data_IF_134744815137
#
_entry.id   IF_134744815137
#
_cell.length_a   1.000
_cell.length_b   1.000
_cell.length_c   1.000
_cell.angle_alpha   90.00
_cell.angle_beta   90.00
_cell.angle_gamma   90.00
#
_symmetry.space_group_name_H-M   'P 1'
#
loop_
_entity.id
_entity.type
_entity.pdbx_description
1 polymer ?
#
# COMPACT_ATOMS: atom_id res chain seq x y z
N UNK A 1 9.52 9.70 -16.78
CA UNK A 1 10.70 9.25 -15.94
C UNK A 1 11.06 9.10 -14.54
N UNK A 2 11.32 10.52 -14.05
CA UNK A 2 11.57 10.30 -12.69
C UNK A 2 10.53 10.64 -11.41
N UNK A 3 8.95 11.43 -12.49
CA UNK A 3 8.16 11.60 -11.53
C UNK A 3 7.33 9.82 -11.49
N UNK A 4 7.52 8.89 -12.25
CA UNK A 4 6.78 7.83 -12.19
C UNK A 4 7.55 7.05 -11.38
N UNK A 5 8.75 7.11 -10.93
CA UNK A 5 9.55 6.64 -10.28
C UNK A 5 9.37 6.90 -8.18
N UNK A 6 9.16 8.58 -8.72
CA UNK A 6 9.19 8.93 -7.16
C UNK A 6 7.46 8.51 -6.46
N UNK A 7 6.80 8.55 -7.59
CA UNK A 7 5.25 8.08 -7.29
C UNK A 7 5.21 6.67 -6.73
N UNK A 8 6.10 5.70 -7.67
CA UNK A 8 6.37 4.93 -6.57
C UNK A 8 7.09 4.41 -5.57
N UNK A 9 7.68 5.14 -4.97
CA UNK A 9 8.62 5.41 -3.46
C UNK A 9 7.70 6.17 -2.61
N UNK A 10 6.83 6.98 -3.50
CA UNK A 10 6.00 7.82 -2.24
C UNK A 10 4.88 6.35 -2.19
N UNK A 11 4.34 5.81 -2.73
CA UNK A 11 3.29 4.95 -2.78
C UNK A 11 4.07 3.84 -1.54
N UNK A 12 4.90 3.18 -1.67
CA UNK A 12 5.46 2.17 -0.81
C UNK A 12 5.98 2.39 0.06
N UNK A 13 6.55 3.88 0.36
CA UNK A 13 6.65 4.70 1.83
C UNK A 13 5.33 4.18 2.33
N UNK A 14 4.21 5.06 1.82
CA UNK A 14 3.15 5.30 2.78
C UNK A 14 2.42 3.87 2.96
N UNK A 15 2.75 2.71 2.32
CA UNK A 15 2.19 1.38 2.62
C UNK A 15 3.63 0.49 3.75
N UNK A 16 4.11 1.03 3.85
CA UNK A 16 5.66 0.29 4.72
C UNK A 16 4.86 1.24 6.20
N UNK A 17 4.73 2.70 5.76
CA UNK A 17 4.21 3.46 7.19
C UNK A 17 2.86 2.95 7.83
N UNK A 18 1.89 2.63 7.08
CA UNK A 18 0.69 1.97 7.25
C UNK A 18 0.72 0.28 7.86
N UNK A 19 1.62 -0.30 7.47
CA UNK A 19 2.56 -1.47 8.24
C UNK A 19 2.53 -1.56 9.56
N UNK A 20 3.47 -0.73 9.52
CA UNK A 20 4.34 -0.46 10.66
C UNK A 20 3.01 -0.17 11.59
N UNK A 21 2.19 1.24 11.60
CA UNK A 21 1.31 1.56 12.19
C UNK A 21 -0.01 0.59 12.61
N UNK A 22 -0.26 -0.38 11.70
CA UNK A 22 -0.69 -1.80 12.20
C UNK A 22 -0.35 -2.93 12.89
N UNK A 23 0.76 -2.64 13.08
CA UNK A 23 1.54 -3.65 13.60
C UNK A 23 1.50 -3.17 15.12
N UNK A 24 1.80 -1.49 15.35
CA UNK A 24 2.26 -0.62 16.53
C UNK A 24 0.49 -0.77 17.19
N UNK A 25 -0.55 -0.34 16.19
CA UNK A 25 -1.75 -0.34 17.15
C UNK A 25 -2.39 -0.86 17.96
N UNK A 26 -2.95 -0.75 19.00
CA UNK A 26 -3.32 -1.71 20.27
C UNK A 26 -5.10 -2.42 19.47
N UNK A 27 -5.87 -1.58 18.85
CA UNK A 27 -7.12 -1.01 18.68
C UNK A 27 -7.05 -1.07 17.20
N UNK A 28 -8.50 -1.40 16.79
CA UNK A 28 -9.06 -0.93 15.06
C UNK A 28 -10.08 0.25 14.92
N UNK A 29 -9.97 0.99 13.97
CA UNK A 29 -11.19 1.57 13.51
C UNK A 29 -12.38 1.59 14.14
N UNK A 30 -13.10 0.24 14.57
CA UNK A 30 -14.05 0.25 15.65
C UNK A 30 -14.16 0.24 16.80
N UNK A 31 -12.71 0.47 17.46
CA UNK A 31 -12.23 0.47 19.05
C UNK A 31 -12.91 -1.12 19.22
N UNK A 32 -12.18 -2.08 18.43
CA UNK A 32 -12.21 -3.36 19.06
C UNK A 32 -10.36 -3.97 19.46
N UNK A 33 -9.88 -4.28 20.16
CA UNK A 33 -9.01 -5.04 20.39
C UNK A 33 -8.09 -5.62 19.87
N UNK A 34 -7.09 -5.47 18.85
CA UNK A 34 -6.35 -5.70 17.42
C UNK A 34 -5.80 -7.13 18.02
N UNK A 35 -6.55 -7.89 17.82
CA UNK A 35 -5.86 -9.67 17.81
C UNK A 35 -4.66 -9.88 16.78
N UNK A 36 -3.66 -11.42 17.55
CA UNK A 36 -2.91 -11.52 16.28
C UNK A 36 -3.64 -11.72 14.62
N UNK A 37 -4.92 -12.65 14.57
CA UNK A 37 -5.35 -12.95 13.77
C UNK A 37 -5.78 -11.71 12.87
N UNK A 38 -6.33 -10.92 13.57
CA UNK A 38 -6.90 -9.57 13.31
C UNK A 38 -6.02 -8.82 12.38
N UNK A 39 -4.92 -9.01 12.78
CA UNK A 39 -3.47 -8.11 12.49
C UNK A 39 -2.88 -8.31 11.21
N UNK A 40 -2.85 -9.58 11.05
CA UNK A 40 -2.59 -10.30 9.60
C UNK A 40 -3.33 -10.54 8.75
N UNK A 41 -4.86 -10.51 8.66
CA UNK A 41 -5.71 -10.43 7.44
C UNK A 41 -5.88 -8.74 7.47
N UNK A 42 -5.74 -8.00 8.07
CA UNK A 42 -5.16 -6.23 7.94
C UNK A 42 -4.38 -5.73 6.80
N UNK A 43 -2.79 -7.09 7.33
CA UNK A 43 -1.56 -6.93 6.77
C UNK A 43 -2.10 -7.37 5.12
N UNK A 44 -2.54 -8.86 5.48
CA UNK A 44 -3.14 -8.95 3.48
C UNK A 44 -3.93 -8.13 2.52
N UNK A 45 -4.98 -7.54 3.42
CA UNK A 45 -5.42 -6.96 3.03
C UNK A 45 -4.90 -4.97 2.43
N UNK A 46 -4.24 -5.06 2.93
CA UNK A 46 -2.93 -4.06 2.69
C UNK A 46 -2.08 -4.11 1.66
N UNK A 47 -1.84 -5.55 2.08
CA UNK A 47 -0.69 -5.55 0.95
C UNK A 47 -1.46 -6.26 -0.49
N UNK A 48 -2.99 -6.42 -0.54
CA UNK A 48 -3.53 -6.41 -1.81
C UNK A 48 -3.98 -5.08 -2.29
N UNK A 49 -4.44 -4.03 -1.53
CA UNK A 49 -4.16 -2.88 -2.31
C UNK A 49 -2.86 -2.29 -2.78
N UNK A 50 -1.97 -2.91 -1.97
CA UNK A 50 -0.27 -2.33 -2.55
C UNK A 50 -0.26 -2.90 -3.85
N UNK A 51 -0.76 -4.08 -4.09
CA UNK A 51 -0.11 -5.25 -5.58
C UNK A 51 -1.41 -4.21 -6.14
N UNK A 52 -2.78 -3.68 -5.85
CA UNK A 52 -3.50 -3.20 -7.15
C UNK A 52 -2.78 -1.98 -7.80
N UNK A 53 -2.66 -1.14 -6.72
CA UNK A 53 -2.12 0.36 -7.28
C UNK A 53 -0.49 -0.20 -7.58
N UNK A 54 0.34 -1.37 -7.48
CA UNK A 54 1.38 -1.28 -8.52
C UNK A 54 0.72 -1.59 -9.68
N UNK A 55 0.01 -2.68 -10.11
CA UNK A 55 -0.26 -2.46 -11.55
C UNK A 55 -1.44 -1.82 -12.17
N UNK A 56 -2.04 -1.18 -11.57
CA UNK A 56 -2.20 0.42 -11.74
C UNK A 56 -1.27 1.23 -12.62
N UNK A 57 -0.11 1.42 -11.84
CA UNK A 57 1.16 2.08 -12.19
C UNK A 57 1.68 1.32 -13.27
N UNK A 58 2.10 0.35 -13.36
CA UNK A 58 2.39 -0.69 -14.17
C UNK A 58 1.87 -0.46 -15.52
N UNK A 59 0.32 -0.40 -15.13
CA UNK A 59 -0.59 -0.40 -16.75
C UNK A 59 -0.31 1.45 -17.26
N UNK A 60 -0.61 2.02 -16.13
CA UNK A 60 -0.19 3.30 -16.93
C UNK A 60 1.07 3.83 -17.15
N UNK A 61 2.14 2.79 -17.35
CA UNK A 61 3.82 3.01 -17.67
C UNK A 61 3.35 2.38 -18.63
N UNK A 62 2.91 1.37 -19.38
CA UNK A 62 2.22 0.52 -20.74
C UNK A 62 1.39 1.43 -21.99
N UNK A 63 0.30 1.96 -20.83
CA UNK A 63 -0.60 2.54 -21.82
C UNK A 63 -0.33 3.64 -22.17
N UNK A 64 0.54 4.80 -21.44
CA UNK A 64 0.72 6.37 -21.95
C UNK A 64 1.81 6.21 -22.98
N UNK A 65 1.90 6.22 -24.32
CA UNK A 65 2.64 6.58 -25.11
C UNK A 65 3.55 8.14 -24.34
N UNK A 66 5.17 7.62 -25.22
CA UNK A 66 6.31 7.79 -24.20
C UNK A 66 5.83 9.26 -24.66
N UNK A 67 5.83 10.33 -23.84
CA UNK A 67 5.93 11.75 -23.99
C UNK A 67 6.96 12.01 -23.89
N UNK A 68 7.88 12.40 -25.18
CA UNK A 68 8.82 12.80 -25.33
C UNK A 68 9.62 13.10 -24.25
#
# INVERSE_FOLDING_TARGET
>A
MRLWRLMNWVWSGLFILAAGWLLVRPTDGTGTVQTWPIRVVSLAVLVGFFVLVLLAQLLWRHWLPRQH
#
